data_IF_837744032326
#
_entry.id   IF_837744032326
#
_cell.length_a   1.000
_cell.length_b   1.000
_cell.length_c   1.000
_cell.angle_alpha   90.00
_cell.angle_beta   90.00
_cell.angle_gamma   90.00
#
_symmetry.space_group_name_H-M   'P 1'
#
loop_
_entity.id
_entity.type
_entity.pdbx_description
1 polymer ?
#
# COMPACT_ATOMS: atom_id res chain seq x y z
N UNK A 1 12.67 0.21 2.67
CA UNK A 1 13.80 -0.65 1.87
C UNK A 1 15.07 -0.81 2.66
N UNK A 2 15.79 0.02 2.50
CA UNK A 2 17.73 0.58 3.29
C UNK A 2 17.17 0.48 4.92
N UNK A 3 16.15 1.23 5.31
CA UNK A 3 15.91 1.60 6.93
C UNK A 3 15.45 0.21 7.11
N UNK A 4 14.78 -1.01 6.84
CA UNK A 4 14.66 -2.24 7.13
C UNK A 4 15.73 -3.21 7.05
N UNK A 5 16.98 -3.00 6.24
CA UNK A 5 18.03 -3.63 6.53
C UNK A 5 19.20 -3.55 7.08
N UNK A 6 19.20 -2.13 7.73
CA UNK A 6 19.87 -1.70 8.91
C UNK A 6 19.29 -1.92 9.79
N UNK A 7 17.76 -1.89 10.47
CA UNK A 7 17.86 -2.07 11.34
C UNK A 7 17.43 -3.79 11.66
N UNK A 8 17.64 -5.04 10.45
CA UNK A 8 17.63 -5.83 10.57
C UNK A 8 18.94 -6.58 10.82
N UNK A 9 20.08 -5.63 10.35
CA UNK A 9 21.02 -6.15 10.74
C UNK A 9 21.17 -5.88 11.76
N UNK A 10 20.95 -4.73 12.72
CA UNK A 10 21.16 -4.30 13.94
C UNK A 10 20.72 -6.04 15.10
N UNK A 11 19.48 -6.27 14.68
CA UNK A 11 18.79 -6.94 15.29
C UNK A 11 19.05 -8.53 15.07
N UNK A 12 20.17 -9.02 13.95
CA UNK A 12 20.78 -9.67 13.82
C UNK A 12 22.15 -10.19 14.28
N UNK A 13 22.77 -8.99 14.15
CA UNK A 13 24.10 -8.61 15.42
C UNK A 13 23.90 -8.94 16.49
N UNK A 14 23.13 -8.00 17.40
CA UNK A 14 22.48 -8.40 18.61
C UNK A 14 22.19 -10.04 19.08
N UNK A 15 21.50 -10.32 17.94
CA UNK A 15 20.81 -11.98 18.30
C UNK A 15 22.41 -12.84 18.37
N UNK A 16 23.09 -12.75 17.12
CA UNK A 16 24.23 -13.08 17.68
C UNK A 16 24.71 -12.72 18.90
N UNK A 17 25.29 -11.57 19.21
CA UNK A 17 26.19 -11.35 20.41
C UNK A 17 25.70 -12.11 22.00
N UNK A 18 24.39 -12.34 21.97
CA UNK A 18 23.41 -13.12 22.82
C UNK A 18 23.65 -14.46 22.79
N UNK A 19 23.95 -15.09 21.73
CA UNK A 19 24.48 -16.04 21.10
C UNK A 19 25.77 -16.94 21.24
N UNK A 20 26.44 -15.77 21.15
CA UNK A 20 28.10 -15.79 21.45
C UNK A 20 28.45 -15.92 23.06
N UNK A 21 27.63 -15.32 23.93
CA UNK A 21 27.50 -14.85 25.68
C UNK A 21 27.22 -16.68 25.94
N UNK A 22 26.33 -16.87 24.98
CA UNK A 22 25.95 -18.52 25.71
C UNK A 22 26.32 -19.94 25.38
N UNK A 23 27.40 -19.09 23.97
CA UNK A 23 28.17 -19.95 23.39
C UNK A 23 27.30 -21.23 22.98
N UNK A 24 25.57 -20.92 22.68
CA UNK A 24 24.24 -20.96 21.78
C UNK A 24 24.49 -20.66 20.90
N UNK A 25 25.12 -21.41 19.54
CA UNK A 25 24.15 -20.96 18.14
C UNK A 25 23.62 -21.62 17.46
N UNK A 26 22.63 -22.40 18.44
CA UNK A 26 21.19 -23.62 18.15
C UNK A 26 20.36 -22.00 17.39
N UNK A 27 18.91 -23.31 16.85
CA UNK A 27 17.76 -22.53 16.82
C UNK A 27 17.47 -22.18 18.14
N UNK A 28 17.36 -22.63 18.90
CA UNK A 28 17.39 -21.79 20.49
C UNK A 28 17.63 -20.85 20.82
N UNK A 29 19.22 -20.45 21.04
CA UNK A 29 20.54 -19.15 21.31
C UNK A 29 19.70 -18.35 20.25
N UNK A 30 19.55 -18.40 18.58
CA UNK A 30 19.06 -17.56 18.34
C UNK A 30 17.83 -17.13 17.64
N UNK A 31 16.64 -17.64 18.68
CA UNK A 31 15.28 -17.49 18.80
C UNK A 31 14.86 -15.98 19.40
N UNK A 32 16.27 -15.19 19.76
CA UNK A 32 15.74 -14.07 20.44
C UNK A 32 15.57 -12.80 19.07
N UNK A 33 16.55 -13.20 17.62
CA UNK A 33 16.66 -12.75 16.94
C UNK A 33 14.81 -12.32 15.71
N UNK A 34 14.59 -13.34 15.55
CA UNK A 34 12.54 -12.76 15.11
C UNK A 34 12.04 -12.23 16.23
N UNK A 35 12.48 -12.41 17.60
CA UNK A 35 11.60 -11.10 18.49
C UNK A 35 12.08 -9.89 18.50
N UNK A 36 13.21 -9.98 18.13
CA UNK A 36 13.75 -8.50 18.24
C UNK A 36 13.58 -7.95 16.77
N UNK A 37 13.22 -8.77 15.91
CA UNK A 37 12.72 -8.72 14.46
C UNK A 37 11.32 -7.78 14.62
N UNK A 38 10.27 -8.78 15.36
CA UNK A 38 9.21 -8.59 15.18
C UNK A 38 8.83 -6.82 16.25
N UNK A 39 9.87 -6.41 17.04
CA UNK A 39 9.31 -5.39 17.89
C UNK A 39 10.04 -4.06 17.14
N UNK A 40 10.54 -4.08 15.82
CA UNK A 40 10.75 -3.33 14.91
C UNK A 40 9.66 -2.30 14.43
N UNK A 41 9.59 -0.94 14.61
CA UNK A 41 8.68 -0.15 14.36
C UNK A 41 8.25 -0.44 12.56
N UNK A 42 8.85 -0.72 11.22
CA UNK A 42 9.19 -1.00 10.40
C UNK A 42 8.59 -2.25 9.86
N UNK A 43 8.67 -3.47 10.90
CA UNK A 43 7.65 -4.88 10.58
C UNK A 43 5.96 -4.74 11.09
N UNK A 44 5.70 -3.62 12.24
CA UNK A 44 4.45 -3.18 11.99
C UNK A 44 3.85 -2.55 10.79
N UNK A 45 4.77 -1.64 10.04
CA UNK A 45 4.29 -1.17 8.69
C UNK A 45 4.34 -1.85 7.64
N UNK A 46 5.11 -3.04 7.91
CA UNK A 46 4.89 -4.02 6.49
C UNK A 46 3.56 -4.81 6.81
N UNK A 47 3.24 -5.62 7.96
CA UNK A 47 2.42 -6.05 8.08
C UNK A 47 1.10 -5.47 7.75
N UNK A 48 0.57 -4.02 7.88
CA UNK A 48 -0.44 -2.87 8.00
C UNK A 48 -0.52 -3.21 6.22
N UNK A 49 0.78 -2.92 5.31
CA UNK A 49 0.49 -2.66 4.10
C UNK A 49 0.51 -3.66 3.52
N UNK A 50 0.78 -5.29 4.43
CA UNK A 50 0.99 -6.69 3.47
C UNK A 50 0.06 -6.49 2.18
N UNK A 51 -1.21 -5.68 1.83
CA UNK A 51 -1.57 -6.11 0.88
C UNK A 51 -2.26 -5.11 -0.17
N UNK A 52 -0.94 -4.39 -0.34
CA UNK A 52 -0.61 -2.92 -0.83
C UNK A 52 -0.67 -3.22 -2.36
N UNK A 53 0.61 -4.45 -2.11
CA UNK A 53 0.96 -4.93 -3.44
C UNK A 53 0.05 -5.88 -4.14
N UNK A 54 -0.77 -6.38 -3.84
CA UNK A 54 -1.76 -7.48 -4.42
C UNK A 54 -3.44 -5.90 -4.93
N UNK A 55 -3.44 -5.04 -4.18
CA UNK A 55 -4.12 -3.89 -4.84
C UNK A 55 -3.83 -3.40 -6.19
N UNK A 56 -2.23 -3.25 -5.89
CA UNK A 56 -1.51 -2.77 -7.33
C UNK A 56 -1.36 -3.76 -8.17
N UNK A 57 -1.58 -5.21 -7.97
CA UNK A 57 -1.48 -5.97 -9.33
C UNK A 57 -2.86 -5.36 -10.17
N UNK A 58 -3.90 -4.79 -9.61
CA UNK A 58 -5.32 -4.04 -10.69
C UNK A 58 -4.65 -2.93 -11.39
N UNK A 59 -4.56 -3.23 -13.03
CA UNK A 59 -3.69 -2.55 -13.88
C UNK A 59 -4.90 -1.10 -14.16
N UNK A 60 -5.83 -1.12 -13.70
CA UNK A 60 -7.17 0.02 -13.76
C UNK A 60 -6.44 1.13 -12.15
N UNK A 61 -6.16 0.45 -11.22
CA UNK A 61 -5.74 1.56 -10.39
C UNK A 61 -4.13 2.64 -11.33
N UNK A 62 -3.51 2.59 -11.77
CA UNK A 62 -2.70 3.06 -13.15
C UNK A 62 -2.76 3.90 -13.92
N UNK A 63 -3.89 2.92 -14.49
CA UNK A 63 -4.33 3.85 -15.89
C UNK A 63 -5.84 4.58 -15.58
N UNK A 64 -7.11 4.19 -15.23
CA UNK A 64 -8.56 4.56 -15.42
C UNK A 64 -8.84 5.56 -14.42
N UNK A 65 -8.27 5.49 -12.98
CA UNK A 65 -8.33 5.75 -11.75
C UNK A 65 -7.58 7.54 -12.28
N UNK A 66 -6.51 7.70 -12.31
CA UNK A 66 -5.72 8.60 -12.59
C UNK A 66 -6.31 9.96 -13.90
N UNK A 67 -6.64 9.29 -15.03
CA UNK A 67 -7.67 9.26 -16.05
C UNK A 67 -9.05 9.97 -15.73
N UNK A 68 -9.37 9.33 -14.97
CA UNK A 68 -10.87 9.69 -14.02
C UNK A 68 -10.45 11.22 -13.69
N UNK A 69 -9.80 11.06 -12.75
CA UNK A 69 -9.15 12.56 -11.83
C UNK A 69 -8.60 13.54 -12.77
N UNK A 70 -7.94 13.27 -14.28
CA UNK A 70 -7.33 14.37 -14.82
C UNK A 70 -9.05 14.77 -15.40
N UNK A 71 -9.35 14.03 -15.91
CA UNK A 71 -10.68 14.60 -16.86
C UNK A 71 -11.73 15.11 -15.98
N UNK A 72 -11.92 14.99 -14.69
CA UNK A 72 -12.89 15.48 -14.11
C UNK A 72 -12.10 16.77 -13.79
N UNK A 73 -10.94 17.10 -13.47
CA UNK A 73 -10.19 18.27 -13.11
C UNK A 73 -10.09 19.23 -14.38
N UNK A 74 -9.67 18.54 -15.65
CA UNK A 74 -9.72 18.94 -16.84
C UNK A 74 -11.74 20.26 -17.01
N UNK A 75 -13.00 18.75 -17.15
CA UNK A 75 -14.10 19.69 -17.13
C UNK A 75 -14.34 20.98 -15.95
N UNK A 76 -13.80 20.71 -14.79
CA UNK A 76 -13.78 21.51 -13.76
C UNK A 76 -13.45 23.23 -14.42
N UNK A 77 -12.24 23.12 -14.95
CA UNK A 77 -11.36 23.86 -15.04
C UNK A 77 -11.07 24.53 -16.56
N UNK A 78 -11.71 23.74 -17.34
CA UNK A 78 -12.24 23.77 -18.34
C UNK A 78 -13.28 25.20 -18.65
N UNK A 79 -13.06 26.35 -19.37
CA UNK A 79 -13.92 27.46 -19.30
C UNK A 79 -14.54 27.52 -20.56
N UNK A 80 -15.46 26.76 -21.45
CA UNK A 80 -15.60 26.53 -22.90
C UNK A 80 -16.99 27.12 -23.07
N UNK A 81 -17.51 27.92 -22.43
CA UNK A 81 -18.85 29.32 -22.60
C UNK A 81 -19.75 28.39 -23.26
N UNK A 82 -19.67 27.22 -22.72
CA UNK A 82 -21.15 26.25 -22.88
C UNK A 82 -21.91 26.19 -21.52
N UNK A 83 -23.37 26.40 -21.45
CA UNK A 83 -23.86 26.16 -20.35
C UNK A 83 -23.39 25.02 -19.16
N UNK A 84 -23.19 25.27 -17.82
CA UNK A 84 -22.49 24.04 -16.65
C UNK A 84 -22.99 22.81 -16.89
N UNK A 85 -22.65 21.89 -17.60
CA UNK A 85 -22.79 20.61 -17.50
C UNK A 85 -22.76 20.03 -16.28
N UNK A 86 -23.81 19.15 -15.82
CA UNK A 86 -23.42 18.93 -13.96
C UNK A 86 -22.73 17.66 -14.10
N UNK A 87 -21.30 18.11 -12.91
CA UNK A 87 -20.64 17.18 -12.91
C UNK A 87 -20.86 15.65 -12.58
N UNK A 88 -21.89 15.86 -11.96
CA UNK A 88 -22.50 14.36 -12.05
C UNK A 88 -23.08 12.84 -13.42
N UNK A 89 -23.51 14.13 -14.38
CA UNK A 89 -23.49 13.30 -15.44
C UNK A 89 -22.25 12.76 -15.98
N UNK A 90 -20.97 13.84 -15.68
CA UNK A 90 -19.81 13.34 -16.72
C UNK A 90 -19.14 12.42 -15.45
N UNK A 91 -18.95 12.18 -14.33
CA UNK A 91 -18.71 11.21 -13.28
C UNK A 91 -19.68 9.96 -13.63
N UNK A 92 -21.14 10.19 -14.00
CA UNK A 92 -22.01 8.64 -14.29
C UNK A 92 -21.63 8.19 -15.94
N UNK A 93 -21.17 9.02 -16.65
CA UNK A 93 -20.13 8.52 -17.94
C UNK A 93 -19.70 7.50 -17.63
N UNK A 94 -18.26 8.40 -17.49
CA UNK A 94 -16.70 7.39 -16.88
C UNK A 94 -16.84 6.50 -15.95
N UNK A 95 -18.29 6.32 -15.07
CA UNK A 95 -18.30 5.34 -14.17
C UNK A 95 -18.76 4.35 -15.01
N UNK A 96 -19.92 4.73 -15.71
CA UNK A 96 -20.33 3.55 -16.16
C UNK A 96 -19.05 2.85 -17.58
N UNK A 97 -18.18 3.39 -17.91
CA UNK A 97 -16.68 2.87 -18.56
C UNK A 97 -16.18 1.50 -17.86
N UNK A 98 -15.65 1.78 -16.31
CA UNK A 98 -14.98 1.35 -15.92
C UNK A 98 -15.91 0.42 -14.76
N UNK A 99 -17.31 0.26 -14.72
CA UNK A 99 -18.25 -0.62 -14.24
C UNK A 99 -18.76 -0.82 -13.04
N UNK A 100 -20.33 -0.23 -12.47
CA UNK A 100 -20.40 0.34 -11.20
C UNK A 100 -20.14 -1.09 -9.83
N UNK A 101 -19.78 -2.09 -10.35
CA UNK A 101 -19.44 -2.98 -9.61
C UNK A 101 -18.04 -3.32 -8.92
N UNK A 102 -17.19 -2.78 -10.25
CA UNK A 102 -15.65 -2.35 -10.04
C UNK A 102 -15.46 -1.74 -9.11
N UNK A 103 -15.86 -0.26 -9.18
CA UNK A 103 -15.92 0.91 -8.49
C UNK A 103 -16.06 0.55 -7.08
N UNK A 104 -17.41 -0.01 -6.56
CA UNK A 104 -17.98 -0.43 -5.60
C UNK A 104 -16.78 -1.68 -5.00
N UNK A 105 -16.55 -2.33 -5.81
CA UNK A 105 -15.09 -3.75 -5.10
C UNK A 105 -14.04 -3.28 -5.08
N UNK A 106 -13.60 -2.33 -5.96
CA UNK A 106 -12.37 -1.92 -5.90
C UNK A 106 -12.39 -0.75 -4.71
N UNK A 107 -13.32 -0.13 -4.19
CA UNK A 107 -13.44 0.76 -3.07
C UNK A 107 -13.65 -0.08 -1.75
N UNK A 108 -14.40 -1.35 -1.17
CA UNK A 108 -14.27 -2.17 -0.29
C UNK A 108 -12.92 -2.43 -0.77
N UNK A 109 -12.20 -3.25 -1.30
CA UNK A 109 -11.05 -3.74 -1.51
C UNK A 109 -9.68 -2.34 -0.46
N UNK A 110 -9.95 -1.26 -0.99
CA UNK A 110 -9.43 0.14 -0.63
C UNK A 110 -9.28 0.31 0.74
N UNK A 111 -10.48 0.43 1.25
CA UNK A 111 -10.76 0.26 2.77
C UNK A 111 -10.19 -0.45 3.16
N UNK A 112 -10.80 -1.78 3.05
CA UNK A 112 -9.74 -3.10 3.76
C UNK A 112 -8.46 -3.09 3.81
N UNK A 113 -7.38 -2.31 3.25
CA UNK A 113 -6.54 -2.70 2.75
C UNK A 113 -5.59 -1.46 3.58
N UNK A 114 -6.30 -0.22 3.74
CA UNK A 114 -5.99 0.74 4.53
C UNK A 114 -6.40 0.04 6.43
#
# INVERSE_FOLDING_TARGET
GMDLAIASGEAAAQAVLAAREKQDFSAAGLADYPRLLESLPVMKELRHYRKVPEMMDNPRMFTQYPQLAADIMSALFTVDGRPPQPLRKTLLQHCKQVGYLNLLKDGIKGVTAL
#
